data_IF_430524759079
#
_entry.id   IF_430524759079
#
_cell.length_a   1.000
_cell.length_b   1.000
_cell.length_c   1.000
_cell.angle_alpha   90.00
_cell.angle_beta   90.00
_cell.angle_gamma   90.00
#
_symmetry.space_group_name_H-M   'P 1'
#
loop_
_entity.id
_entity.type
_entity.pdbx_description
1 polymer ?
#
# COMPACT_ATOMS: atom_id res chain seq x y z
N UNK A 1 14.73 -6.76 1.02
CA UNK A 1 14.06 -5.71 0.89
C UNK A 1 13.42 -5.44 0.40
N UNK A 2 12.10 -5.95 -0.69
CA UNK A 2 10.74 -5.93 -0.61
C UNK A 2 9.59 -6.05 0.23
N UNK A 3 10.28 -6.77 1.16
CA UNK A 3 9.49 -7.62 1.95
C UNK A 3 9.41 -7.29 2.85
N UNK A 4 10.04 -6.23 3.21
CA UNK A 4 10.55 -4.80 4.42
C UNK A 4 9.54 -4.19 4.08
N UNK A 5 9.52 -3.26 2.61
CA UNK A 5 8.90 -2.12 2.92
C UNK A 5 7.12 -2.58 2.30
N UNK A 6 6.78 -3.46 2.36
CA UNK A 6 5.25 -4.30 2.23
C UNK A 6 4.92 -4.35 4.17
N UNK A 7 5.82 -4.31 4.99
CA UNK A 7 5.50 -4.55 6.13
C UNK A 7 5.78 -2.68 6.76
N UNK A 8 6.43 -1.94 6.36
CA UNK A 8 6.60 -0.65 6.22
C UNK A 8 5.13 0.12 6.25
N UNK A 9 4.97 -0.18 4.27
CA UNK A 9 3.13 0.34 4.20
C UNK A 9 2.16 -0.18 5.16
N UNK A 10 2.16 -1.79 5.59
CA UNK A 10 1.35 -2.09 6.60
C UNK A 10 1.02 -1.51 8.30
N UNK A 11 2.56 -1.40 7.93
CA UNK A 11 2.24 0.01 9.93
C UNK A 11 2.22 0.86 9.67
N UNK A 12 2.67 1.80 8.20
CA UNK A 12 1.78 3.05 8.26
C UNK A 12 0.43 3.15 8.02
N UNK A 13 -0.32 2.46 7.04
CA UNK A 13 -1.81 2.20 6.69
C UNK A 13 -2.36 1.91 8.01
N UNK A 14 -1.77 1.49 8.94
CA UNK A 14 -2.58 1.22 10.16
C UNK A 14 -2.96 1.90 11.22
N UNK A 15 -1.43 2.60 11.66
CA UNK A 15 -1.23 3.63 12.41
C UNK A 15 -1.43 4.99 12.03
N UNK A 16 -0.39 5.46 11.22
CA UNK A 16 -0.49 6.82 10.26
C UNK A 16 -0.65 6.93 9.34
N UNK A 17 -1.49 6.29 8.81
CA UNK A 17 -2.51 6.56 7.62
C UNK A 17 -3.33 7.74 7.67
N UNK A 18 -4.33 7.82 8.87
CA UNK A 18 -5.15 9.28 9.14
C UNK A 18 -4.46 10.87 9.36
N UNK A 19 -3.20 10.35 9.45
CA UNK A 19 -2.06 11.27 9.51
C UNK A 19 -1.49 12.08 8.81
N UNK A 20 -2.22 11.57 7.38
CA UNK A 20 -1.50 12.11 5.69
C UNK A 20 -0.81 13.49 5.68
N UNK A 21 -1.89 14.45 6.59
CA UNK A 21 -1.35 15.99 6.59
C UNK A 21 -0.05 16.51 7.23
N UNK A 22 -0.11 15.42 8.27
CA UNK A 22 1.12 15.81 9.66
C UNK A 22 2.12 15.08 8.56
N UNK A 23 2.02 14.15 8.26
CA UNK A 23 3.28 13.40 7.54
C UNK A 23 3.85 14.45 6.18
N UNK A 24 2.86 15.16 5.64
CA UNK A 24 3.43 15.67 4.33
C UNK A 24 4.19 16.97 5.20
N UNK A 25 3.62 17.59 6.15
CA UNK A 25 4.52 19.10 6.92
C UNK A 25 5.63 18.35 7.26
N UNK A 26 5.97 17.43 7.84
CA UNK A 26 6.88 16.66 7.99
C UNK A 26 8.03 16.48 7.25
N UNK A 27 7.19 16.27 6.29
CA UNK A 27 8.25 15.57 5.09
C UNK A 27 8.54 16.74 4.16
N UNK A 28 8.04 18.33 4.48
CA UNK A 28 8.49 19.63 3.53
C UNK A 28 9.64 19.93 4.79
N UNK A 29 9.67 19.66 5.96
CA UNK A 29 10.51 19.72 6.89
C UNK A 29 12.07 18.82 6.77
N UNK A 30 11.56 17.93 6.42
CA UNK A 30 12.74 16.47 5.88
C UNK A 30 13.77 16.95 4.97
N UNK A 31 13.03 17.95 4.02
CA UNK A 31 13.39 18.24 2.54
C UNK A 31 14.36 19.23 2.99
N UNK A 32 14.38 19.86 3.65
CA UNK A 32 15.30 21.26 3.88
C UNK A 32 16.45 20.44 4.82
N UNK A 33 17.07 19.02 4.91
CA UNK A 33 18.12 18.67 6.10
C UNK A 33 18.49 17.30 4.70
N UNK A 34 19.71 17.01 4.79
CA UNK A 34 20.54 16.49 4.33
C UNK A 34 20.26 15.11 5.47
N UNK A 35 19.53 13.53 4.99
CA UNK A 35 19.17 12.60 5.70
C UNK A 35 20.09 11.46 5.56
N UNK A 36 20.80 11.14 6.51
CA UNK A 36 22.03 10.30 6.31
C UNK A 36 21.47 9.35 6.22
N UNK A 37 20.69 9.05 7.83
CA UNK A 37 19.99 7.69 8.24
C UNK A 37 19.06 7.95 8.91
N UNK A 38 17.58 6.87 8.43
CA UNK A 38 16.21 7.15 9.11
C UNK A 38 16.33 5.67 10.37
N UNK A 39 16.38 6.30 11.69
CA UNK A 39 16.01 5.36 12.90
C UNK A 39 14.85 5.21 13.33
N UNK A 40 14.08 4.95 12.73
CA UNK A 40 12.73 4.46 13.51
C UNK A 40 11.96 3.60 14.44
N UNK A 41 11.30 4.51 15.44
CA UNK A 41 11.32 3.72 16.61
C UNK A 41 10.85 1.75 16.56
N UNK A 42 10.19 2.20 15.50
CA UNK A 42 9.71 0.18 14.82
C UNK A 42 10.38 -0.06 13.65
N UNK A 43 11.25 -0.68 13.76
CA UNK A 43 11.80 -1.29 12.56
C UNK A 43 13.04 -1.14 12.20
N UNK A 44 13.56 -1.42 10.76
CA UNK A 44 14.82 -1.27 10.70
C UNK A 44 15.71 0.25 10.35
N UNK A 45 16.12 0.45 10.41
CA UNK A 45 17.41 1.37 10.18
C UNK A 45 17.76 1.60 9.09
N UNK A 46 17.36 2.66 8.12
CA UNK A 46 17.65 2.71 6.97
C UNK A 46 19.35 3.65 6.79
N UNK A 47 19.97 2.85 6.06
CA UNK A 47 20.70 3.92 5.76
C UNK A 47 21.19 4.11 3.98
N UNK A 48 20.07 3.46 3.63
CA UNK A 48 20.68 3.39 1.44
C UNK A 48 19.25 3.50 1.54
N UNK A 49 18.92 4.26 0.20
CA UNK A 49 17.19 4.09 0.00
C UNK A 49 16.42 5.02 0.19
N UNK A 50 16.96 6.22 0.99
CA UNK A 50 16.25 6.98 1.62
C UNK A 50 15.39 7.67 0.80
N UNK A 51 15.85 8.14 -0.05
CA UNK A 51 15.31 9.09 -0.50
C UNK A 51 13.85 8.09 -1.55
N UNK A 52 13.81 6.98 -1.84
CA UNK A 52 13.13 6.01 -2.17
C UNK A 52 11.64 5.66 -1.34
N UNK A 53 12.89 6.00 -0.05
CA UNK A 53 11.20 5.41 1.18
C UNK A 53 10.40 6.86 1.41
N UNK A 54 11.12 7.80 1.71
CA UNK A 54 10.62 8.92 1.63
C UNK A 54 9.50 9.67 0.62
N UNK A 55 9.97 9.24 -0.88
CA UNK A 55 8.72 9.02 -1.77
C UNK A 55 7.75 8.18 -1.70
N UNK A 56 7.86 7.14 -1.19
CA UNK A 56 6.84 6.04 -0.68
C UNK A 56 6.21 6.78 0.70
N UNK A 57 6.33 7.11 1.41
CA UNK A 57 5.68 8.46 2.57
C UNK A 57 5.10 9.36 2.01
N UNK A 58 5.33 9.71 0.70
CA UNK A 58 5.19 11.04 -0.11
C UNK A 58 3.81 10.10 -0.82
N UNK A 59 3.60 9.42 -1.40
CA UNK A 59 2.91 8.74 -1.71
C UNK A 59 1.75 8.19 -1.02
N UNK A 60 2.07 7.62 0.05
CA UNK A 60 0.83 7.00 1.06
C UNK A 60 0.18 7.80 1.51
N UNK A 61 1.30 9.40 1.89
CA UNK A 61 0.37 10.33 2.92
C UNK A 61 -0.21 11.48 1.71
N UNK A 62 -0.65 11.08 0.59
CA UNK A 62 -1.48 12.06 -0.71
C UNK A 62 -2.38 11.01 -1.06
N UNK A 63 -2.73 9.55 -0.86
CA UNK A 63 -3.29 8.27 -1.04
C UNK A 63 -2.86 8.39 -2.42
N UNK A 64 -1.68 8.32 -3.32
CA UNK A 64 -1.23 8.51 -4.56
C UNK A 64 -0.44 7.11 -4.27
N UNK A 65 -1.27 6.05 -5.11
CA UNK A 65 -0.56 4.65 -5.61
C UNK A 65 0.50 4.14 -6.75
N UNK A 66 0.97 3.40 -5.72
CA UNK A 66 2.18 2.92 -6.36
C UNK A 66 2.43 2.61 -7.38
N UNK A 67 1.15 1.32 -7.31
CA UNK A 67 1.31 0.86 -8.79
C UNK A 67 -0.11 1.26 -9.59
N UNK A 68 -0.53 0.91 -10.90
CA UNK A 68 -1.34 1.13 -11.66
C UNK A 68 -1.79 -0.19 -12.05
N UNK A 69 -3.24 -0.60 -11.25
CA UNK A 69 -4.27 -2.04 -10.90
C UNK A 69 -5.46 -1.84 -10.72
N UNK A 70 -6.20 -3.42 -10.18
CA UNK A 70 -6.96 -3.39 -9.49
C UNK A 70 -7.23 -4.28 -8.51
N UNK A 71 -7.45 -3.97 -7.38
CA UNK A 71 -7.76 -4.82 -6.30
C UNK A 71 -9.30 -4.92 -5.88
N UNK A 72 -9.30 -6.47 -5.73
CA UNK A 72 -10.84 -7.14 -5.70
C UNK A 72 -10.88 -7.48 -4.89
N UNK A 73 -11.49 -6.80 -3.57
CA UNK A 73 -11.77 -7.26 -2.31
C UNK A 73 -13.51 -8.11 -2.26
N UNK A 74 -13.52 -9.36 -1.74
CA UNK A 74 -14.96 -9.83 -1.67
C UNK A 74 -15.11 -10.90 -0.57
N UNK A 75 -16.25 -11.18 -0.52
CA UNK A 75 -16.85 -12.45 0.34
C UNK A 75 -17.80 -12.94 -0.33
N UNK A 76 -17.70 -14.21 0.43
CA UNK A 76 -18.56 -15.50 -0.52
C UNK A 76 -19.32 -16.21 0.22
N UNK A 77 -20.14 -16.59 0.49
CA UNK A 77 -20.63 -17.64 1.66
C UNK A 77 -21.23 -19.02 0.73
N UNK A 78 -21.62 -18.63 -0.70
CA UNK A 78 -21.90 -19.88 -1.34
C UNK A 78 -21.01 -20.25 -2.67
N UNK A 79 -20.02 -19.65 -3.00
CA UNK A 79 -19.00 -19.59 -4.40
C UNK A 79 -19.48 -18.34 -4.71
N UNK A 80 -20.89 -18.15 -5.56
CA UNK A 80 -21.18 -17.30 -6.47
C UNK A 80 -20.49 -15.88 -6.71
N UNK A 81 -20.50 -14.84 -5.67
CA UNK A 81 -19.13 -14.12 -5.40
C UNK A 81 -18.32 -13.95 -5.58
N UNK A 82 -17.65 -15.32 -4.69
CA UNK A 82 -15.76 -15.66 -5.30
C UNK A 82 -16.23 -15.78 -7.26
N UNK A 83 -17.12 -16.64 -7.85
CA UNK A 83 -17.19 -16.74 -9.28
C UNK A 83 -17.11 -15.49 -10.16
N UNK A 84 -17.99 -14.89 -9.70
CA UNK A 84 -18.61 -13.44 -10.17
C UNK A 84 -17.05 -12.05 -10.36
N UNK A 85 -16.14 -12.74 -8.91
CA UNK A 85 -15.05 -11.62 -8.30
C UNK A 85 -13.82 -12.55 -9.44
N UNK A 86 -13.66 -13.64 -10.02
CA UNK A 86 -12.53 -14.63 -10.66
C UNK A 86 -12.97 -13.82 -11.78
N UNK A 87 -14.26 -14.55 -12.42
CA UNK A 87 -14.99 -13.50 -14.08
C UNK A 87 -14.11 -12.27 -14.18
N UNK A 88 -14.17 -11.38 -13.11
CA UNK A 88 -13.84 -10.09 -13.29
C UNK A 88 -12.38 -9.55 -13.47
N UNK A 89 -11.73 -10.50 -12.98
CA UNK A 89 -10.05 -10.66 -12.83
C UNK A 89 -10.12 -11.07 -13.86
N UNK A 90 -10.32 -12.40 -14.39
CA UNK A 90 -9.93 -12.78 -15.51
C UNK A 90 -10.51 -11.38 -16.45
N UNK A 91 -11.82 -11.03 -16.85
CA UNK A 91 -11.66 -10.25 -17.82
C UNK A 91 -10.62 -8.79 -18.07
N UNK A 92 -10.31 -8.37 -16.85
CA UNK A 92 -9.55 -7.17 -16.34
C UNK A 92 -8.11 -7.46 -16.60
N UNK A 93 -7.48 -9.01 -16.37
CA UNK A 93 -6.06 -9.53 -17.14
C UNK A 93 -6.02 -9.85 -18.68
N UNK A 94 -7.29 -9.98 -18.69
CA UNK A 94 -7.08 -10.36 -20.58
C UNK A 94 -7.22 -9.13 -21.06
N UNK A 95 -7.28 -8.02 -20.35
CA UNK A 95 -7.28 -6.33 -20.98
C UNK A 95 -6.24 -5.75 -20.53
N UNK A 96 -5.20 -6.43 -20.55
CA UNK A 96 -3.98 -6.28 -19.70
C UNK A 96 -3.78 -5.18 -18.39
N UNK A 97 -4.69 -5.34 -17.50
CA UNK A 97 -4.67 -5.08 -16.36
C UNK A 97 -4.57 -5.66 -15.48
N UNK A 98 -3.24 -5.25 -14.02
CA UNK A 98 -3.03 -5.79 -13.13
C UNK A 98 -3.79 -5.94 -12.34
N UNK A 99 -4.04 -7.50 -11.85
CA UNK A 99 -5.56 -7.48 -10.92
C UNK A 99 -5.03 -8.52 -9.68
N UNK A 100 -5.60 -8.06 -8.45
CA UNK A 100 -4.90 -8.38 -6.94
C UNK A 100 -6.60 -9.06 -6.37
N UNK A 101 -6.71 -10.25 -5.56
CA UNK A 101 -8.16 -10.32 -5.57
C UNK A 101 -7.76 -10.81 -3.55
N UNK A 102 -8.41 -10.64 -3.13
CA UNK A 102 -9.11 -10.57 -1.59
C UNK A 102 -10.11 -11.62 -1.12
N UNK A 103 -10.00 -12.61 -0.59
CA UNK A 103 -11.08 -12.89 0.11
C UNK A 103 -11.18 -12.52 1.56
N UNK A 104 -12.35 -11.34 2.19
CA UNK A 104 -12.14 -10.74 2.96
C UNK A 104 -12.64 -11.33 3.88
N UNK A 105 -13.08 -12.45 4.02
CA UNK A 105 -13.27 -13.47 5.16
C UNK A 105 -11.84 -14.06 5.65
N UNK A 106 -11.02 -14.37 4.90
CA UNK A 106 -9.38 -15.01 5.47
C UNK A 106 -8.56 -13.92 5.54
N UNK A 107 -8.75 -13.34 4.83
CA UNK A 107 -7.66 -12.32 4.66
C UNK A 107 -7.39 -10.92 5.74
N UNK A 108 -6.04 -10.83 6.53
CA UNK A 108 -6.44 -9.95 7.45
C UNK A 108 -6.72 -8.64 6.96
N UNK A 109 -7.69 -7.92 7.61
CA UNK A 109 -7.86 -6.66 6.83
C UNK A 109 -6.44 -5.51 7.18
N UNK A 110 -5.79 -5.56 7.50
CA UNK A 110 -4.14 -4.63 7.28
C UNK A 110 -4.04 -5.41 6.42
N UNK A 111 -3.63 -6.21 5.71
CA UNK A 111 -3.16 -6.56 4.68
C UNK A 111 -4.23 -6.14 3.14
N UNK A 112 -5.46 -5.90 3.11
CA UNK A 112 -6.43 -5.52 2.39
C UNK A 112 -6.11 -3.98 2.37
N UNK A 113 -5.80 -3.16 3.20
CA UNK A 113 -5.43 -1.79 3.67
C UNK A 113 -4.57 -1.74 2.95
N UNK A 114 -2.84 -2.00 3.25
CA UNK A 114 -1.71 -2.75 3.17
C UNK A 114 -1.44 -2.21 0.94
N UNK A 115 -2.52 -3.11 0.52
CA UNK A 115 -2.95 -3.72 -0.77
C UNK A 115 -3.76 -2.26 -1.13
N UNK A 116 -4.32 -1.78 -0.62
CA UNK A 116 -5.39 -0.22 -1.29
C UNK A 116 -4.69 0.57 -1.57
N UNK A 117 -3.04 0.89 -0.66
CA UNK A 117 -2.52 1.56 -0.77
C UNK A 117 -1.30 1.86 -1.94
N UNK A 118 -1.10 0.18 -2.22
CA UNK A 118 -0.15 -0.07 -3.10
C UNK A 118 -0.83 0.20 -4.76
N UNK A 119 -2.25 -0.14 -4.85
CA UNK A 119 -2.76 -0.22 -6.28
C UNK A 119 -4.10 1.17 -6.58
N UNK A 120 -3.80 1.62 -7.50
CA UNK A 120 -4.77 2.30 -8.19
C UNK A 120 -6.06 2.05 -8.41
N UNK A 121 -7.34 2.82 -7.96
CA UNK A 121 -8.66 3.08 -8.44
C UNK A 121 -8.38 3.20 -9.76
N UNK A 122 -9.31 2.75 -11.20
CA UNK A 122 -9.85 2.80 -12.19
C UNK A 122 -10.80 4.34 -12.13
#
# INVERSE_FOLDING_TARGET
>A
MRDYLDEARRYYCNIVGKYGTQVQALLKKAATVEIERICPLHGFVWRRGIGDFLEKYQKWSTYTPEETGVMIAYASVYGNTANAAELLAVRLRERGVKTVMFDVSVTPASEIIAAAFRWSHL
#
